data_IF_331385501343
#
_entry.id   IF_331385501343
#
_cell.length_a   1.000
_cell.length_b   1.000
_cell.length_c   1.000
_cell.angle_alpha   90.00
_cell.angle_beta   90.00
_cell.angle_gamma   90.00
#
_symmetry.space_group_name_H-M   'P 1'
#
loop_
_entity.id
_entity.type
_entity.pdbx_description
1 polymer ?
#
# COMPACT_ATOMS: atom_id res chain seq x y z
N UNK A 1 8.84 -9.17 -49.65
CA UNK A 1 7.54 -9.76 -49.42
C UNK A 1 7.36 -9.14 -47.60
N UNK A 2 6.27 -8.43 -47.86
CA UNK A 2 5.06 -8.55 -47.17
C UNK A 2 5.55 -8.76 -45.43
N UNK A 3 5.14 -8.09 -44.19
CA UNK A 3 4.56 -6.73 -43.96
C UNK A 3 5.09 -6.63 -42.23
N UNK A 4 4.44 -5.07 -41.89
CA UNK A 4 5.17 -4.30 -41.13
C UNK A 4 4.72 -4.31 -39.57
N UNK A 5 5.06 -3.35 -38.86
CA UNK A 5 4.52 -2.81 -37.77
C UNK A 5 4.50 -3.38 -36.31
N UNK A 6 5.59 -2.64 -35.43
CA UNK A 6 4.51 -3.08 -34.01
C UNK A 6 4.71 -1.72 -33.60
N UNK A 7 3.50 -1.69 -32.90
CA UNK A 7 3.08 -0.02 -32.57
C UNK A 7 3.50 0.02 -31.29
N UNK A 8 3.59 1.11 -30.71
CA UNK A 8 3.84 1.68 -29.17
C UNK A 8 2.61 1.13 -28.34
N UNK A 9 2.40 1.67 -27.43
CA UNK A 9 3.07 0.84 -25.99
C UNK A 9 2.35 0.37 -25.12
N UNK A 10 2.88 -0.69 -24.10
CA UNK A 10 2.38 -1.50 -22.82
C UNK A 10 1.99 -0.42 -21.91
N UNK A 11 0.36 -0.07 -22.48
CA UNK A 11 -0.57 0.32 -20.98
C UNK A 11 -0.80 -0.97 -20.74
N UNK A 12 -0.81 -1.56 -19.57
CA UNK A 12 -1.29 -2.22 -19.03
C UNK A 12 -2.84 -1.90 -18.32
N UNK A 13 -3.64 -2.48 -18.30
CA UNK A 13 -5.28 -2.38 -18.42
C UNK A 13 -5.50 -1.74 -16.98
N UNK A 14 -5.53 -0.53 -16.87
CA UNK A 14 -6.86 0.25 -16.05
C UNK A 14 -8.13 -0.42 -16.49
N UNK A 15 -9.06 -1.57 -15.81
CA UNK A 15 -10.04 -2.39 -15.41
C UNK A 15 -10.20 -3.62 -15.80
N UNK A 16 -9.88 -3.83 -14.19
CA UNK A 16 -10.06 -5.34 -14.01
C UNK A 16 -11.05 -5.10 -13.23
N UNK A 17 -11.78 -5.04 -12.99
CA UNK A 17 -13.27 -5.93 -12.51
C UNK A 17 -13.38 -6.80 -10.75
N UNK A 18 -14.29 -6.27 -10.33
CA UNK A 18 -14.67 -6.29 -8.59
C UNK A 18 -13.50 -7.60 -8.28
N UNK A 19 -12.62 -7.41 -7.95
CA UNK A 19 -11.54 -8.67 -7.45
C UNK A 19 -11.99 -8.49 -6.01
N UNK A 20 -12.14 -10.02 -5.66
CA UNK A 20 -12.68 -10.83 -4.69
C UNK A 20 -11.10 -9.84 -3.59
N UNK A 21 -11.37 -9.42 -2.28
CA UNK A 21 -10.57 -9.01 -1.40
C UNK A 21 -9.60 -9.51 -0.88
N UNK A 22 -9.74 -10.92 -1.22
CA UNK A 22 -8.23 -11.52 -0.78
C UNK A 22 -7.30 -11.39 -1.98
N UNK A 23 -7.79 -10.99 -3.67
CA UNK A 23 -6.42 -10.75 -3.79
C UNK A 23 -5.89 -9.29 -3.70
N UNK A 24 -6.94 -7.79 -3.32
CA UNK A 24 -5.62 -7.07 -2.60
C UNK A 24 -4.99 -7.38 -1.54
N UNK A 25 -5.79 -8.01 -0.46
CA UNK A 25 -5.18 -8.87 0.67
C UNK A 25 -3.65 -9.43 0.21
N UNK A 26 -3.91 -10.66 -0.57
CA UNK A 26 -2.90 -11.17 -1.01
C UNK A 26 -1.54 -10.37 -1.48
N UNK A 27 -2.05 -9.40 -2.39
CA UNK A 27 -1.04 -8.29 -2.96
C UNK A 27 -0.30 -7.29 -1.77
N UNK A 28 -1.12 -7.16 -1.05
CA UNK A 28 -0.07 -6.16 0.27
C UNK A 28 0.36 -7.24 1.16
N UNK A 29 0.27 -8.59 0.95
CA UNK A 29 0.96 -9.32 1.91
C UNK A 29 2.32 -9.79 0.87
N UNK A 30 2.13 -9.58 0.14
CA UNK A 30 3.77 -9.67 -0.81
C UNK A 30 4.31 -8.54 -0.90
N UNK A 31 3.96 -7.18 -0.63
CA UNK A 31 4.30 -6.32 -0.40
C UNK A 31 4.96 -6.31 0.51
N UNK A 32 4.35 -6.36 1.77
CA UNK A 32 5.03 -6.23 2.93
C UNK A 32 6.29 -7.67 3.63
N UNK A 33 6.60 -8.33 2.70
CA UNK A 33 7.35 -9.80 2.64
C UNK A 33 8.55 -8.71 2.12
N UNK A 34 8.12 -8.04 0.69
CA UNK A 34 9.57 -7.46 0.04
C UNK A 34 9.50 -6.39 1.02
N UNK A 35 8.73 -5.25 1.74
CA UNK A 35 9.61 -4.45 2.29
C UNK A 35 10.60 -4.70 3.74
N UNK A 36 9.74 -6.09 4.19
CA UNK A 36 10.58 -6.77 5.18
C UNK A 36 12.12 -7.13 4.60
N UNK A 37 12.35 -7.68 3.49
CA UNK A 37 13.67 -7.56 2.75
C UNK A 37 14.00 -6.67 2.31
N UNK A 38 13.86 -5.22 2.33
CA UNK A 38 14.56 -3.93 2.01
C UNK A 38 14.11 -3.25 0.44
N UNK A 39 12.73 -3.91 0.51
CA UNK A 39 12.67 -2.99 -1.07
C UNK A 39 11.71 -1.87 -0.65
N UNK A 40 12.21 -0.66 -1.16
CA UNK A 40 11.93 0.60 -1.16
C UNK A 40 10.61 0.56 -2.07
N UNK A 41 10.58 -0.07 -3.04
CA UNK A 41 9.70 -0.07 -4.41
C UNK A 41 8.78 -0.65 -4.13
N UNK A 42 8.55 -1.75 -3.45
CA UNK A 42 7.51 -2.12 -2.73
C UNK A 42 6.87 -1.44 -1.31
N UNK A 43 7.70 -0.83 -0.81
CA UNK A 43 6.96 0.35 0.13
C UNK A 43 6.14 1.63 -1.07
N UNK A 44 6.82 1.72 -1.66
CA UNK A 44 5.83 2.97 -2.63
C UNK A 44 5.08 2.04 -3.42
N UNK A 45 4.50 1.14 -4.15
CA UNK A 45 3.67 0.45 -4.29
C UNK A 45 2.38 0.15 -3.22
N UNK A 46 2.78 -0.13 -2.05
CA UNK A 46 1.92 -0.31 -0.83
C UNK A 46 1.44 1.28 -0.40
N UNK A 47 2.13 2.66 -0.43
CA UNK A 47 2.06 3.89 -0.46
C UNK A 47 0.60 4.03 -1.51
N UNK A 48 1.02 4.27 -2.84
CA UNK A 48 0.14 4.81 -3.72
C UNK A 48 -1.50 3.80 -3.70
N UNK A 49 -1.04 2.38 -3.35
CA UNK A 49 -2.48 1.68 -3.01
C UNK A 49 -3.51 2.09 -1.99
N UNK A 50 -2.71 2.36 -0.37
CA UNK A 50 -3.30 2.29 0.73
C UNK A 50 -3.31 3.94 0.74
N UNK A 51 -2.77 5.00 0.29
CA UNK A 51 -2.45 6.31 0.52
C UNK A 51 -3.87 7.38 0.40
N UNK A 52 -5.21 6.83 -0.59
CA UNK A 52 -5.99 7.57 -0.45
C UNK A 52 -7.14 6.81 0.32
N UNK A 53 -7.04 5.70 0.81
CA UNK A 53 -7.70 5.12 2.26
C UNK A 53 -7.58 5.86 3.07
N UNK A 54 -6.13 5.33 3.58
CA UNK A 54 -5.60 5.90 4.71
C UNK A 54 -5.64 7.29 4.72
N UNK A 55 -5.78 8.13 3.85
CA UNK A 55 -5.82 9.97 4.10
C UNK A 55 -7.45 10.11 4.47
N UNK A 56 -8.56 9.77 3.87
CA UNK A 56 -9.69 9.79 4.20
C UNK A 56 -9.87 8.97 5.68
N UNK A 57 -9.46 8.05 5.75
CA UNK A 57 -9.51 7.25 7.66
C UNK A 57 -8.97 8.34 8.63
N UNK A 58 -7.53 9.14 7.94
CA UNK A 58 -7.00 9.59 9.20
C UNK A 58 -7.66 11.37 9.50
N UNK A 59 -8.21 11.61 8.01
CA UNK A 59 -8.59 12.90 8.56
C UNK A 59 -9.84 12.92 9.20
N UNK A 60 -10.52 11.84 9.15
CA UNK A 60 -11.37 11.62 10.17
C UNK A 60 -11.05 10.95 11.90
N UNK A 61 -10.29 10.53 11.77
CA UNK A 61 -9.61 10.13 13.37
C UNK A 61 -8.83 11.52 13.94
N UNK A 62 -8.17 12.25 13.12
CA UNK A 62 -7.09 13.70 13.49
C UNK A 62 -8.27 14.79 14.17
N UNK A 63 -7.89 15.21 15.27
CA UNK A 63 -8.46 16.26 15.85
C UNK A 63 -8.09 17.66 14.28
N UNK A 64 -8.76 18.76 14.93
CA UNK A 64 -8.82 19.50 14.01
C UNK A 64 -7.59 20.99 14.01
N UNK A 65 -6.82 20.63 13.00
CA UNK A 65 -5.32 21.14 12.80
C UNK A 65 -3.77 20.08 12.73
N UNK A 66 -4.46 19.07 12.74
CA UNK A 66 -3.51 18.14 12.36
C UNK A 66 -3.48 17.97 10.96
N UNK A 67 -1.97 17.54 10.66
CA UNK A 67 -1.92 17.13 9.00
C UNK A 67 -2.20 15.78 8.96
N UNK A 68 -3.12 15.27 8.22
CA UNK A 68 -3.44 13.76 8.21
C UNK A 68 -2.35 13.24 7.04
N UNK A 69 -1.69 14.30 6.03
CA UNK A 69 -0.55 13.79 5.13
C UNK A 69 1.16 13.35 5.93
N UNK A 70 1.33 14.53 6.99
CA UNK A 70 2.17 14.45 7.70
C UNK A 70 1.91 12.53 8.70
N UNK A 71 0.70 12.45 9.21
CA UNK A 71 0.54 11.20 9.99
C UNK A 71 0.64 10.32 9.19
N UNK A 72 0.08 9.91 7.96
CA UNK A 72 0.18 8.74 7.00
C UNK A 72 1.98 8.43 6.58
N UNK A 73 2.76 9.87 6.26
CA UNK A 73 4.19 9.15 6.43
C UNK A 73 4.89 8.71 7.32
N UNK A 74 4.61 9.44 8.48
CA UNK A 74 5.26 8.50 9.50
C UNK A 74 4.01 7.26 9.89
N UNK A 75 3.46 7.04 9.60
CA UNK A 75 2.73 5.95 9.79
C UNK A 75 3.30 4.86 8.71
N UNK A 76 3.62 4.94 7.19
CA UNK A 76 4.37 4.19 6.39
C UNK A 76 6.02 4.24 7.14
N UNK A 77 6.17 5.62 7.93
CA UNK A 77 7.62 4.78 8.12
C UNK A 77 7.10 4.19 9.34
N UNK A 78 6.97 4.16 10.22
CA UNK A 78 6.52 2.64 11.17
C UNK A 78 6.53 1.45 10.64
N UNK A 79 5.32 1.48 9.71
CA UNK A 79 5.31 0.51 9.10
C UNK A 79 6.72 -0.14 8.14
N UNK A 80 7.40 0.54 7.70
CA UNK A 80 9.00 0.54 7.02
C UNK A 80 9.95 -0.44 8.05
N UNK A 81 9.95 0.62 9.65
CA UNK A 81 10.76 0.02 10.61
C UNK A 81 9.84 -1.31 11.22
N UNK A 82 8.87 -1.83 11.37
CA UNK A 82 7.66 -2.94 11.68
C UNK A 82 8.11 -3.82 10.76
N UNK A 83 8.02 -4.08 9.50
CA UNK A 83 8.18 -4.96 8.56
C UNK A 83 8.52 -6.09 8.63
N UNK A 84 9.87 -6.05 9.18
CA UNK A 84 10.65 -7.17 9.66
C UNK A 84 9.98 -8.10 10.43
N UNK A 85 9.18 -7.90 11.22
CA UNK A 85 8.05 -8.39 12.47
C UNK A 85 6.73 -8.33 11.77
N UNK A 86 6.71 -8.55 10.43
CA UNK A 86 5.31 -9.23 9.67
C UNK A 86 5.10 -10.55 9.74
N UNK A 87 4.76 -11.43 9.72
CA UNK A 87 4.99 -13.00 10.12
C UNK A 87 3.23 -13.09 8.56
N UNK A 88 3.43 -13.33 7.57
CA UNK A 88 2.94 -13.75 6.55
C UNK A 88 2.14 -14.25 6.84
N UNK A 89 0.63 -13.51 6.54
CA UNK A 89 -0.61 -14.27 6.62
C UNK A 89 -1.51 -13.44 5.96
N UNK A 90 -2.98 -13.73 6.08
CA UNK A 90 -4.09 -13.40 5.09
C UNK A 90 -4.41 -11.48 5.82
N UNK A 91 -3.68 -11.48 6.06
CA UNK A 91 -4.14 -10.32 7.26
C UNK A 91 -3.51 -8.44 7.02
N UNK A 92 -2.42 -8.63 5.95
CA UNK A 92 -1.45 -7.75 5.42
C UNK A 92 -1.76 -6.50 5.59
N UNK A 93 -3.60 -6.43 5.12
CA UNK A 93 -4.22 -4.72 5.40
C UNK A 93 -4.33 -4.43 6.40
N UNK A 94 -5.07 -5.09 7.59
CA UNK A 94 -5.09 -5.00 8.98
C UNK A 94 -4.44 -4.76 9.36
N UNK A 95 -3.16 -5.42 9.27
CA UNK A 95 -1.90 -5.19 9.90
C UNK A 95 -1.42 -3.65 9.31
N UNK A 96 -1.15 -3.39 8.60
CA UNK A 96 -0.75 -1.63 8.11
C UNK A 96 -2.00 -0.39 8.72
N UNK A 97 -2.89 -1.20 8.56
CA UNK A 97 -4.08 -0.12 9.11
C UNK A 97 -4.07 0.58 10.61
N UNK A 98 -4.01 -0.50 11.44
CA UNK A 98 -3.55 -0.82 12.87
C UNK A 98 -1.94 -0.34 12.75
N UNK A 99 -1.03 -0.38 12.03
CA UNK A 99 0.01 0.39 12.19
C UNK A 99 0.41 1.90 12.02
N UNK A 100 -0.49 2.22 10.52
CA UNK A 100 -0.44 4.01 11.09
C UNK A 100 -1.69 4.26 11.67
N UNK A 101 -2.62 3.61 12.31
CA UNK A 101 -2.88 4.54 12.81
C UNK A 101 -3.06 4.10 14.55
N UNK A 102 -2.10 3.62 14.59
CA UNK A 102 -2.06 3.52 16.40
C UNK A 102 -1.27 4.93 16.88
N UNK A 103 -1.95 4.77 17.76
CA UNK A 103 -1.74 6.51 18.67
C UNK A 103 -1.17 6.38 19.61
N UNK A 104 0.45 6.73 19.07
CA UNK A 104 1.07 6.69 20.95
C UNK A 104 0.20 7.06 21.52
N UNK A 105 0.22 6.57 22.62
CA UNK A 105 -0.64 6.73 23.92
C UNK A 105 0.21 7.61 24.99
#
# INVERSE_FOLDING_TARGET
>A
MKHPGNALPSDPPRSAACEVPGRAAAHVDDLLVQIAHGSQEALGQLYDLLAPLLLELLRSRLPEGADARSALVDGFSRVWRQAPSYETGPHGLDWVIARVTERER
#
